data_IF_172513656482
#
_entry.id   IF_172513656482
#
_cell.length_a   1.000
_cell.length_b   1.000
_cell.length_c   1.000
_cell.angle_alpha   90.00
_cell.angle_beta   90.00
_cell.angle_gamma   90.00
#
_symmetry.space_group_name_H-M   'P 1'
#
loop_
_entity.id
_entity.type
_entity.pdbx_description
1 polymer ?
#
# COMPACT_ATOMS: atom_id res chain seq x y z
N UNK A 1 0.73 -2.52 23.53
CA UNK A 1 2.09 -2.36 23.87
C UNK A 1 3.52 -2.78 22.74
N UNK A 2 4.41 -2.51 22.51
CA UNK A 2 5.54 -2.39 21.82
C UNK A 2 6.39 -3.12 22.58
N UNK A 3 6.77 -4.03 21.86
CA UNK A 3 7.89 -5.27 23.06
C UNK A 3 9.33 -5.28 22.38
N UNK A 4 8.82 -5.85 21.15
CA UNK A 4 9.53 -6.69 20.00
C UNK A 4 10.51 -5.79 19.21
N UNK A 5 12.25 -6.36 19.52
CA UNK A 5 13.17 -5.34 19.09
C UNK A 5 13.26 -5.57 17.68
N UNK A 6 13.86 -4.73 16.95
CA UNK A 6 14.07 -5.15 15.39
C UNK A 6 14.64 -6.47 15.02
N UNK A 7 15.36 -6.56 15.64
CA UNK A 7 16.41 -8.14 15.82
C UNK A 7 14.85 -9.53 15.51
N UNK A 8 13.86 -9.18 16.61
CA UNK A 8 12.77 -10.61 16.41
C UNK A 8 11.89 -9.91 15.27
N UNK A 9 11.70 -8.76 15.14
CA UNK A 9 10.60 -8.55 13.92
C UNK A 9 10.95 -9.10 12.50
N UNK A 10 12.76 -8.94 12.38
CA UNK A 10 13.59 -9.30 10.66
C UNK A 10 13.50 -10.87 11.17
N UNK A 11 13.30 -12.02 11.72
CA UNK A 11 13.05 -13.02 12.37
C UNK A 11 11.82 -13.43 12.09
N UNK A 12 10.91 -12.88 12.74
CA UNK A 12 9.62 -13.39 12.44
C UNK A 12 8.57 -12.97 11.24
N UNK A 13 8.92 -11.88 10.46
CA UNK A 13 8.86 -11.17 9.42
C UNK A 13 9.05 -11.89 7.96
N UNK A 14 11.02 -12.39 8.26
CA UNK A 14 11.59 -12.69 6.75
C UNK A 14 11.80 -11.21 6.18
N UNK A 15 11.55 -9.73 6.91
CA UNK A 15 12.11 -8.69 6.22
C UNK A 15 13.54 -8.74 6.67
N UNK A 16 14.34 -7.94 6.09
CA UNK A 16 15.68 -7.25 6.19
C UNK A 16 15.38 -5.63 6.85
N UNK A 17 16.03 -5.45 8.05
CA UNK A 17 16.10 -4.59 9.02
C UNK A 17 15.40 -3.26 7.86
N UNK A 18 16.43 -3.32 6.40
CA UNK A 18 16.38 -2.01 5.73
C UNK A 18 15.10 -1.85 4.93
N UNK A 19 14.42 -3.13 4.89
CA UNK A 19 12.89 -2.84 4.37
C UNK A 19 12.30 -2.53 5.21
N UNK A 20 12.22 -2.81 6.44
CA UNK A 20 11.61 -2.37 7.72
C UNK A 20 11.52 -0.88 7.77
N UNK A 21 12.78 -0.33 7.58
CA UNK A 21 13.11 1.23 7.50
C UNK A 21 12.46 1.46 7.06
N UNK A 22 12.54 1.27 5.58
CA UNK A 22 12.23 1.70 4.49
C UNK A 22 10.56 1.69 4.52
N UNK A 23 9.69 0.49 4.88
CA UNK A 23 8.66 0.54 5.44
C UNK A 23 7.94 2.15 6.46
N UNK A 24 8.83 2.11 7.20
CA UNK A 24 8.65 2.81 8.49
C UNK A 24 8.50 4.28 8.16
N UNK A 25 10.10 4.80 7.06
CA UNK A 25 10.06 6.03 6.02
C UNK A 25 8.81 6.23 5.15
N UNK A 26 8.04 5.97 4.82
CA UNK A 26 7.17 5.55 4.38
C UNK A 26 5.59 5.84 4.89
N UNK A 27 5.45 6.07 6.06
CA UNK A 27 4.46 5.81 7.41
C UNK A 27 3.89 4.64 6.98
N UNK A 28 4.10 3.50 6.91
CA UNK A 28 3.36 1.99 6.53
C UNK A 28 3.22 1.29 8.32
N UNK A 29 4.46 1.62 8.60
CA UNK A 29 4.26 1.37 9.95
C UNK A 29 4.76 2.79 10.65
N UNK A 30 4.41 2.51 12.27
CA UNK A 30 4.94 3.53 13.58
C UNK A 30 5.29 2.89 14.97
N UNK A 31 7.14 2.20 14.40
CA UNK A 31 6.73 1.30 16.16
C UNK A 31 7.31 2.71 16.77
N UNK A 32 7.20 2.19 17.90
CA UNK A 32 7.90 3.54 19.35
C UNK A 32 9.10 3.49 19.37
N UNK A 33 9.90 3.83 20.21
CA UNK A 33 11.31 4.17 20.66
C UNK A 33 11.21 3.79 21.83
N UNK A 34 11.78 3.02 22.37
CA UNK A 34 12.60 2.89 23.71
C UNK A 34 13.17 3.83 24.45
N UNK A 35 13.60 4.05 25.91
CA UNK A 35 14.47 5.19 26.59
C UNK A 35 15.82 5.36 25.68
N UNK A 36 16.63 4.32 25.42
CA UNK A 36 18.00 3.81 24.22
C UNK A 36 17.17 4.38 23.28
N UNK A 37 16.43 4.88 22.63
CA UNK A 37 16.20 5.30 21.68
C UNK A 37 15.82 4.30 20.20
N UNK A 38 16.09 2.73 20.77
CA UNK A 38 15.52 1.53 20.22
C UNK A 38 14.19 1.84 19.52
N UNK A 39 13.95 1.21 18.22
CA UNK A 39 12.63 1.36 18.31
C UNK A 39 12.15 -0.36 18.77
N UNK A 40 11.07 -0.57 19.02
CA UNK A 40 10.26 -1.36 19.80
C UNK A 40 9.26 -1.26 18.80
N UNK A 41 8.67 -2.82 18.18
CA UNK A 41 7.53 -3.17 17.44
C UNK A 41 6.57 -3.93 18.50
N UNK A 42 5.32 -3.22 17.92
CA UNK A 42 3.96 -3.69 18.62
C UNK A 42 4.04 -5.20 17.77
N UNK A 43 2.84 -5.88 18.42
CA UNK A 43 2.08 -6.77 17.30
C UNK A 43 1.24 -6.71 16.32
N UNK A 44 0.67 -5.41 16.22
CA UNK A 44 0.24 -4.83 15.25
C UNK A 44 1.07 -4.25 14.05
N UNK A 45 2.50 -4.15 14.68
CA UNK A 45 3.20 -3.52 13.53
C UNK A 45 3.89 -4.92 12.59
N UNK A 46 4.08 -5.83 13.65
CA UNK A 46 4.91 -7.25 12.89
C UNK A 46 3.21 -7.51 11.64
N UNK A 47 2.21 -7.33 12.17
CA UNK A 47 1.09 -7.83 11.45
C UNK A 47 0.66 -7.25 10.42
N UNK A 48 1.30 -6.06 10.21
CA UNK A 48 1.37 -4.94 9.14
C UNK A 48 2.52 -5.30 8.43
N UNK A 49 3.25 -5.29 9.10
CA UNK A 49 4.65 -6.02 8.44
C UNK A 49 4.62 -7.18 7.56
N UNK A 50 3.86 -7.90 7.97
CA UNK A 50 3.33 -9.29 7.16
C UNK A 50 2.65 -9.43 6.19
N UNK A 51 1.61 -8.27 6.27
CA UNK A 51 0.59 -7.64 5.35
C UNK A 51 1.44 -7.09 4.44
N UNK A 52 2.25 -6.32 4.21
CA UNK A 52 3.28 -5.26 3.29
C UNK A 52 3.85 -6.73 2.74
N UNK A 53 4.59 -7.41 3.27
CA UNK A 53 5.40 -8.56 2.57
C UNK A 53 4.13 -8.92 1.36
N UNK A 54 3.09 -9.47 1.85
CA UNK A 54 2.04 -10.52 0.77
C UNK A 54 1.94 -9.52 -0.14
N UNK A 55 1.32 -8.52 -0.07
CA UNK A 55 1.09 -7.03 -1.08
C UNK A 55 2.23 -6.78 -2.15
N UNK A 56 3.60 -7.19 -1.11
CA UNK A 56 4.47 -6.98 -2.58
C UNK A 56 4.92 -8.12 -2.92
N UNK A 57 4.65 -9.21 -2.74
CA UNK A 57 4.58 -10.36 -3.51
C UNK A 57 3.72 -10.71 -4.70
N UNK A 58 2.48 -10.30 -4.56
CA UNK A 58 1.37 -9.86 -5.12
C UNK A 58 1.67 -8.62 -6.45
N UNK A 59 2.85 -8.27 -6.42
CA UNK A 59 3.44 -7.34 -6.96
C UNK A 59 2.89 -5.33 -6.80
N UNK A 60 2.11 -5.49 -5.85
CA UNK A 60 2.27 -3.90 -5.87
C UNK A 60 2.95 -3.30 -5.29
N UNK A 61 2.96 -1.93 -5.93
CA UNK A 61 4.16 -0.72 -5.55
C UNK A 61 3.80 0.05 -3.96
N UNK A 62 4.88 0.45 -3.15
CA UNK A 62 4.89 1.37 -1.91
C UNK A 62 3.09 2.20 -1.69
N UNK A 63 3.10 2.97 -3.52
CA UNK A 63 2.15 3.83 -3.24
C UNK A 63 0.78 3.16 -3.11
N UNK A 64 0.39 2.22 -4.14
CA UNK A 64 -0.60 0.95 -4.01
C UNK A 64 -0.86 0.85 -2.42
N UNK A 65 0.40 -0.22 -1.62
CA UNK A 65 -0.11 -0.56 -0.83
C UNK A 65 -0.02 0.63 0.44
N UNK A 66 0.04 1.87 0.47
CA UNK A 66 -0.51 2.59 1.47
C UNK A 66 -1.71 3.54 1.45
N UNK A 67 -2.31 3.04 0.21
CA UNK A 67 -3.62 3.33 -0.17
C UNK A 67 -4.29 2.15 0.85
N UNK A 68 -4.08 1.04 0.20
CA UNK A 68 -4.78 -0.37 0.49
C UNK A 68 -4.63 0.09 2.12
N UNK A 69 -4.10 0.02 2.85
CA UNK A 69 -3.54 0.11 4.05
C UNK A 69 -4.51 1.57 4.64
N UNK A 70 -4.69 2.30 4.06
CA UNK A 70 -5.27 3.83 4.48
C UNK A 70 -6.60 3.58 4.40
N UNK A 71 -7.43 2.90 3.25
CA UNK A 71 -8.70 2.56 3.15
C UNK A 71 -9.41 1.49 3.97
N UNK A 72 -8.18 0.49 4.33
CA UNK A 72 -8.53 -0.40 5.73
C UNK A 72 -8.45 0.39 7.18
N UNK A 73 -8.18 1.27 7.39
CA UNK A 73 -8.18 2.03 8.63
C UNK A 73 -9.29 3.08 8.45
N UNK A 74 -10.00 3.55 7.36
CA UNK A 74 -11.26 3.98 6.86
C UNK A 74 -12.14 3.03 7.43
N UNK A 75 -12.57 1.87 7.16
CA UNK A 75 -13.13 0.82 7.02
C UNK A 75 -13.35 -0.05 8.14
N UNK A 76 -13.97 0.88 9.47
CA UNK A 76 -14.24 0.12 10.25
C UNK A 76 -15.90 -0.61 10.45
N UNK A 77 -16.40 -0.31 9.27
CA UNK A 77 -17.79 -0.70 9.13
C UNK A 77 -17.74 -2.06 7.89
N UNK A 78 -17.74 -3.14 8.12
CA UNK A 78 -17.80 -4.08 7.40
C UNK A 78 -18.43 -4.31 6.24
N UNK A 79 -19.26 -3.41 6.18
CA UNK A 79 -20.51 -3.49 5.04
C UNK A 79 -20.18 -2.96 3.22
N UNK A 80 -18.85 -2.06 3.47
CA UNK A 80 -18.30 -1.50 2.25
C UNK A 80 -17.26 -2.49 1.63
N UNK A 81 -16.71 -3.42 2.11
CA UNK A 81 -15.49 -4.61 1.74
C UNK A 81 -16.16 -5.07 0.50
N UNK A 82 -17.18 -5.92 0.46
CA UNK A 82 -17.65 -6.61 -0.37
C UNK A 82 -17.80 -5.85 -2.06
N UNK A 83 -17.90 -4.74 -2.01
CA UNK A 83 -18.93 -3.64 -3.49
C UNK A 83 -16.81 -3.23 -3.90
N UNK A 84 -16.30 -3.10 -2.93
CA UNK A 84 -14.74 -2.88 -3.29
C UNK A 84 -14.10 -4.30 -4.23
N UNK A 85 -14.01 -5.50 -3.66
CA UNK A 85 -13.69 -6.65 -4.44
C UNK A 85 -13.69 -7.16 -5.54
N UNK A 86 -15.38 -6.53 -5.65
CA UNK A 86 -15.60 -6.35 -7.47
C UNK A 86 -15.21 -5.25 -7.93
N UNK A 87 -14.67 -4.33 -8.05
CA UNK A 87 -14.11 -3.35 -9.03
C UNK A 87 -12.67 -3.86 -9.20
N UNK A 88 -12.09 -4.06 -8.51
CA UNK A 88 -10.60 -3.93 -8.44
C UNK A 88 -9.99 -5.34 -9.28
N UNK A 89 -11.17 -6.53 -9.82
CA UNK A 89 -11.09 -7.56 -10.77
C UNK A 89 -11.50 -7.29 -12.56
N UNK A 90 -12.01 -6.14 -12.16
CA UNK A 90 -12.52 -5.39 -13.44
C UNK A 90 -11.74 -5.05 -14.39
N UNK A 91 -10.77 -3.81 -13.29
CA UNK A 91 -10.24 -3.09 -14.07
C UNK A 91 -8.37 -3.85 -14.89
N UNK A 92 -8.89 -4.90 -14.32
CA UNK A 92 -7.26 -6.00 -14.83
C UNK A 92 -7.31 -6.64 -16.11
N UNK A 93 -8.74 -6.91 -16.27
CA UNK A 93 -8.96 -8.22 -17.62
C UNK A 93 -9.64 -7.12 -19.10
N UNK A 94 -9.49 -6.15 -19.18
CA UNK A 94 -10.20 -5.14 -20.05
C UNK A 94 -8.94 -4.35 -21.00
N UNK A 95 -8.44 -5.13 -22.21
CA UNK A 95 -7.47 -4.51 -23.01
C UNK A 95 -8.23 -3.41 -23.97
N UNK A 96 -8.98 -1.78 -23.55
CA UNK A 96 -9.42 -0.86 -24.07
C UNK A 96 -8.00 -0.50 -25.42
N UNK A 97 -8.49 -1.39 -26.32
CA UNK A 97 -8.05 -0.47 -27.65
C UNK A 97 -9.74 0.57 -28.03
N UNK A 98 -9.51 1.44 -27.94
CA UNK A 98 -10.98 2.53 -28.09
C UNK A 98 -9.84 3.50 -28.64
N UNK A 99 -10.09 3.20 -30.08
CA UNK A 99 -9.58 4.31 -31.51
C UNK A 99 -9.87 5.93 -31.00
N UNK A 100 -9.26 6.72 -30.87
CA UNK A 100 -9.35 8.19 -30.28
C UNK A 100 -10.37 8.67 -31.94
N UNK A 101 -11.51 9.26 -31.43
CA UNK A 101 -12.01 9.23 -32.83
C UNK A 101 -11.82 11.20 -33.07
N UNK A 102 -11.11 10.93 -34.22
CA UNK A 102 -10.42 12.52 -34.88
C UNK A 102 -11.85 12.88 -35.40
N UNK A 103 -11.80 14.22 -34.01
CA UNK A 103 -13.22 14.70 -34.55
C UNK A 103 -13.13 16.20 -35.80
N UNK A 104 -13.21 15.90 -37.13
CA UNK A 104 -13.14 16.71 -38.09
C UNK A 104 -13.89 18.28 -37.63
N UNK A 105 -13.09 19.35 -37.06
CA UNK A 105 -13.79 20.23 -36.82
C UNK A 105 -13.07 21.74 -36.31
N UNK A 106 -12.18 21.12 -35.63
CA UNK A 106 -11.28 22.61 -34.70
C UNK A 106 -9.73 22.50 -35.23
N UNK A 107 -9.96 22.64 -36.56
CA UNK A 107 -8.57 23.08 -37.12
C UNK A 107 -8.62 24.67 -37.77
N UNK A 108 -10.23 25.12 -37.42
CA UNK A 108 -10.25 26.85 -38.01
C UNK A 108 -9.69 28.11 -36.94
N UNK A 109 -9.16 27.70 -35.87
CA UNK A 109 -9.21 28.56 -34.46
C UNK A 109 -7.52 28.96 -34.13
N UNK A 110 -6.50 28.07 -34.85
CA UNK A 110 -5.19 28.38 -34.83
C UNK A 110 -4.21 28.99 -35.67
N UNK A 111 -4.65 29.67 -36.78
CA UNK A 111 -3.74 30.09 -37.67
C UNK A 111 -4.69 31.66 -38.19
N UNK A 112 -4.18 32.37 -37.08
CA UNK A 112 -4.27 34.00 -37.80
C UNK A 112 -2.47 34.45 -37.10
#
# INVERSE_FOLDING_TARGET
>A
MPVFPMSVVTKLSELTARQIRYYETHELIKPQRSEGNKRLFSLNDLERLLEIKKLIEKGFNIKGIKQIIKNEQDHLTDDEQETRKQMIVEATQKPQREAIPINRGDLSRFIK
#
